data_IF_476193701739
#
_entry.id   IF_476193701739
#
_cell.length_a   1.000
_cell.length_b   1.000
_cell.length_c   1.000
_cell.angle_alpha   90.00
_cell.angle_beta   90.00
_cell.angle_gamma   90.00
#
_symmetry.space_group_name_H-M   'P 1'
#
loop_
_entity.id
_entity.type
_entity.pdbx_description
1 polymer ?
#
# COMPACT_ATOMS: atom_id res chain seq x y z
N UNK A 1 -8.59 -28.20 9.95
CA UNK A 1 -8.77 -26.82 9.68
C UNK A 1 -8.39 -25.58 10.47
N UNK A 2 -7.66 -25.92 12.12
CA UNK A 2 -7.04 -25.13 12.63
C UNK A 2 -5.78 -24.44 12.44
N UNK A 3 -4.67 -25.76 11.97
CA UNK A 3 -3.46 -25.19 11.24
C UNK A 3 -3.39 -24.52 10.29
N UNK A 4 -4.34 -24.43 9.38
CA UNK A 4 -4.10 -23.91 7.93
C UNK A 4 -4.05 -22.29 8.21
N UNK A 5 -5.06 -21.77 9.04
CA UNK A 5 -5.48 -21.12 9.25
C UNK A 5 -4.46 -20.28 10.63
N UNK A 6 -3.59 -20.56 11.30
CA UNK A 6 -2.67 -20.40 12.38
C UNK A 6 -1.39 -19.84 11.08
N UNK A 7 -0.59 -21.16 10.26
CA UNK A 7 -0.15 -20.81 9.22
C UNK A 7 -0.50 -19.64 8.28
N UNK A 8 -1.68 -19.10 7.68
CA UNK A 8 -1.85 -17.96 6.94
C UNK A 8 -1.91 -16.71 7.82
N UNK A 9 -2.32 -16.79 9.41
CA UNK A 9 -1.97 -15.08 10.00
C UNK A 9 -0.49 -15.22 10.53
N UNK A 10 0.44 -15.84 10.68
CA UNK A 10 2.22 -16.20 10.88
C UNK A 10 2.31 -15.55 9.71
N UNK A 11 1.88 -15.89 8.15
CA UNK A 11 3.05 -15.46 7.14
C UNK A 11 2.40 -14.09 6.93
N UNK A 12 1.18 -13.62 7.44
CA UNK A 12 1.04 -12.15 7.38
C UNK A 12 1.54 -11.52 8.45
N UNK A 13 1.34 -12.05 9.35
CA UNK A 13 2.54 -10.96 10.54
C UNK A 13 3.83 -10.92 10.04
N UNK A 14 4.20 -11.83 9.09
CA UNK A 14 5.89 -11.85 8.97
C UNK A 14 6.10 -10.89 8.22
N UNK A 15 5.25 -10.83 6.89
CA UNK A 15 5.42 -10.01 5.60
C UNK A 15 4.67 -8.49 6.21
N UNK A 16 4.33 -7.75 7.34
CA UNK A 16 4.02 -6.47 7.98
C UNK A 16 4.77 -6.63 9.00
N UNK A 17 5.87 -7.15 9.29
CA UNK A 17 6.93 -6.61 10.32
C UNK A 17 7.84 -6.56 9.63
N UNK A 18 7.97 -6.69 8.12
CA UNK A 18 9.21 -6.65 7.49
C UNK A 18 9.09 -5.44 6.30
N UNK A 19 7.87 -4.91 6.01
CA UNK A 19 7.28 -4.03 5.32
C UNK A 19 8.15 -2.83 5.32
N UNK A 20 8.85 -2.30 4.13
CA UNK A 20 10.01 -0.87 4.15
C UNK A 20 8.89 -0.19 4.79
N UNK A 21 9.48 1.22 5.48
CA UNK A 21 8.62 2.59 5.75
C UNK A 21 9.04 3.23 4.61
N UNK A 22 7.74 4.58 4.70
CA UNK A 22 8.29 5.52 3.60
C UNK A 22 9.76 6.28 4.10
N UNK A 23 9.84 6.64 5.68
CA UNK A 23 10.85 7.16 5.75
C UNK A 23 12.33 6.79 5.28
N UNK A 24 12.51 5.21 5.42
CA UNK A 24 13.84 4.57 4.87
C UNK A 24 14.37 4.90 3.29
N UNK A 25 12.90 5.49 2.51
CA UNK A 25 12.92 5.65 1.18
C UNK A 25 13.44 7.37 1.05
N UNK A 26 12.84 8.22 1.98
CA UNK A 26 12.96 9.59 1.90
C UNK A 26 13.50 9.84 3.24
N UNK A 27 14.65 9.48 4.07
CA UNK A 27 15.12 9.83 5.19
C UNK A 27 14.54 11.37 6.02
N UNK A 28 15.23 11.93 4.63
CA UNK A 28 15.24 13.66 4.57
C UNK A 28 13.83 14.47 3.98
N UNK A 29 12.57 13.72 3.96
CA UNK A 29 11.70 14.44 3.51
C UNK A 29 10.44 13.49 3.94
N UNK A 30 10.57 13.49 5.43
CA UNK A 30 9.18 12.88 6.66
C UNK A 30 7.91 12.18 5.37
N UNK A 31 7.82 13.90 5.01
CA UNK A 31 6.56 14.30 3.87
C UNK A 31 6.38 13.18 2.77
N UNK A 32 6.82 11.86 2.58
CA UNK A 32 6.37 11.25 1.53
C UNK A 32 6.88 9.97 1.45
N UNK A 33 6.48 8.84 0.80
CA UNK A 33 5.55 8.75 -0.07
C UNK A 33 4.21 7.72 0.55
N UNK A 34 3.14 8.26 1.60
CA UNK A 34 2.63 7.15 2.06
C UNK A 34 1.40 6.24 0.97
N UNK A 35 1.19 6.69 0.09
CA UNK A 35 0.35 6.36 -0.62
C UNK A 35 0.66 5.23 -1.37
N UNK A 36 2.23 6.26 -2.68
CA UNK A 36 3.22 5.11 -3.43
C UNK A 36 3.51 3.38 -2.18
N UNK A 37 3.46 4.16 -0.72
CA UNK A 37 4.21 2.45 -0.04
C UNK A 37 3.00 1.88 -0.17
N UNK A 38 1.99 2.15 0.57
CA UNK A 38 0.59 2.03 0.82
C UNK A 38 0.11 0.58 0.16
N UNK A 39 0.22 1.25 -1.84
CA UNK A 39 -0.31 0.40 -3.27
C UNK A 39 0.68 -0.55 -3.18
N UNK A 40 2.53 -0.40 -2.83
CA UNK A 40 3.07 -1.49 -2.55
C UNK A 40 2.80 -2.76 -1.94
N UNK A 41 2.44 -2.03 -0.52
CA UNK A 41 1.97 -2.93 0.62
C UNK A 41 1.11 -4.06 0.49
N UNK A 42 -0.13 -3.39 -0.47
CA UNK A 42 -1.14 -4.01 -0.82
C UNK A 42 -0.27 -5.27 -1.50
N UNK A 43 0.32 -5.23 -2.44
CA UNK A 43 1.20 -6.41 -3.33
C UNK A 43 1.69 -7.05 -2.51
N UNK A 44 2.61 -6.61 -1.65
CA UNK A 44 3.61 -7.24 -0.80
C UNK A 44 2.42 -8.68 0.05
N UNK A 45 1.47 -8.22 0.12
CA UNK A 45 0.63 -8.70 1.53
C UNK A 45 -0.44 -9.55 0.51
N UNK A 46 -0.66 -9.19 -0.25
CA UNK A 46 -1.11 -9.96 -1.35
C UNK A 46 -0.32 -11.46 -1.80
N UNK A 47 0.98 -11.13 -2.31
CA UNK A 47 1.85 -11.63 -2.86
C UNK A 47 2.04 -13.03 -1.95
N UNK A 48 2.22 -12.56 -0.21
CA UNK A 48 2.82 -13.29 1.15
C UNK A 48 4.65 -13.11 0.67
N UNK A 49 5.21 -11.91 0.58
CA UNK A 49 6.43 -11.83 0.17
C UNK A 49 6.49 -10.27 0.16
N UNK A 50 8.04 -9.68 0.40
CA UNK A 50 8.33 -8.61 0.83
C UNK A 50 8.86 -8.01 -0.42
N UNK A 51 9.40 -6.52 -0.66
CA UNK A 51 9.62 -6.17 -1.74
C UNK A 51 11.37 -5.64 -0.58
N UNK A 52 12.29 -5.63 -1.14
CA UNK A 52 13.50 -4.98 -0.68
C UNK A 52 13.56 -3.66 -0.63
N UNK A 53 14.13 -2.94 -0.04
CA UNK A 53 14.43 -1.08 0.00
C UNK A 53 14.69 -0.84 -1.61
N UNK A 54 16.13 -1.46 -1.75
CA UNK A 54 16.10 -1.58 -3.42
C UNK A 54 15.27 -1.87 -5.12
N UNK A 55 14.47 -3.02 -4.48
CA UNK A 55 13.20 -3.02 -5.59
C UNK A 55 12.54 -1.88 -5.62
N UNK A 56 11.85 -1.26 -4.39
CA UNK A 56 11.14 -0.37 -4.35
C UNK A 56 11.66 0.89 -4.78
N UNK A 57 13.14 0.90 -5.02
CA UNK A 57 13.48 3.05 -5.10
C UNK A 57 13.66 2.29 -6.55
N UNK A 58 14.12 0.91 -7.65
CA UNK A 58 13.85 0.77 -8.66
C UNK A 58 12.84 0.92 -9.21
N UNK A 59 11.36 0.31 -8.62
CA UNK A 59 10.23 0.62 -8.84
C UNK A 59 9.64 1.90 -8.93
N UNK A 60 10.09 2.99 -8.51
CA UNK A 60 10.26 4.64 -8.53
C UNK A 60 10.94 4.87 -9.43
N UNK A 61 11.86 4.76 -9.61
CA UNK A 61 12.65 5.28 -11.00
C UNK A 61 11.97 4.72 -12.32
N UNK A 62 11.66 3.23 -12.38
CA UNK A 62 10.99 2.87 -13.59
C UNK A 62 9.55 3.34 -13.69
N UNK A 63 8.95 3.21 -12.99
CA UNK A 63 7.23 3.90 -12.70
C UNK A 63 7.57 5.86 -13.37
N UNK A 64 8.95 6.53 -12.73
CA UNK A 64 9.08 7.34 -13.05
C UNK A 64 9.03 7.70 -14.50
N UNK A 65 9.87 7.14 -14.97
CA UNK A 65 10.63 7.18 -16.76
C UNK A 65 9.30 6.69 -17.67
N UNK A 66 8.56 5.72 -17.09
CA UNK A 66 7.32 5.24 -17.80
C UNK A 66 6.19 6.58 -17.13
N UNK A 67 5.96 7.34 -16.87
CA UNK A 67 5.32 8.70 -16.97
C UNK A 67 3.79 8.03 -15.88
N UNK A 68 3.90 7.14 -15.03
CA UNK A 68 3.06 6.42 -14.42
C UNK A 68 2.59 6.99 -13.14
N UNK A 69 4.00 7.77 -12.44
CA UNK A 69 3.82 8.85 -11.36
C UNK A 69 5.34 9.74 -11.56
N UNK A 70 4.52 11.13 -10.96
CA UNK A 70 5.66 12.31 -10.45
C UNK A 70 5.00 13.19 -11.78
N UNK A 71 4.20 12.74 -12.54
CA UNK A 71 3.48 14.23 -13.23
C UNK A 71 2.26 14.85 -12.68
N UNK A 72 1.22 14.59 -11.75
CA UNK A 72 0.26 15.35 -10.83
C UNK A 72 0.98 16.33 -9.86
N UNK A 73 2.61 16.04 -9.30
CA UNK A 73 2.74 16.97 -9.33
C UNK A 73 4.42 17.09 -8.73
N UNK A 74 4.97 18.30 -9.89
CA UNK A 74 6.38 18.16 -10.34
C UNK A 74 7.14 18.38 -8.88
N UNK A 75 7.29 18.82 -7.70
CA UNK A 75 7.70 18.56 -6.79
C UNK A 75 7.84 17.22 -6.41
N UNK A 76 7.14 16.22 -6.33
CA UNK A 76 6.93 14.87 -6.44
C UNK A 76 7.04 13.52 -6.93
N UNK A 77 8.82 12.94 -6.61
CA UNK A 77 8.97 12.49 -7.54
C UNK A 77 7.94 10.91 -7.36
N UNK A 78 7.42 10.64 -5.85
CA UNK A 78 6.90 9.93 -6.31
C UNK A 78 4.94 9.66 -6.10
N UNK A 79 4.66 11.00 -5.91
CA UNK A 79 3.22 11.15 -6.90
C UNK A 79 2.72 10.26 -7.50
N UNK A 80 1.88 9.49 -6.85
CA UNK A 80 1.26 8.60 -7.73
C UNK A 80 -0.09 8.84 -8.62
N UNK A 81 0.09 9.08 -9.62
CA UNK A 81 -0.78 8.99 -10.86
C UNK A 81 -1.81 8.17 -11.25
N UNK A 82 -1.11 6.87 -11.38
CA UNK A 82 -1.67 5.64 -11.58
C UNK A 82 -1.37 4.77 -10.28
N UNK A 83 -2.75 4.26 -9.22
CA UNK A 83 -2.71 3.41 -8.39
C UNK A 83 -2.15 2.26 -8.55
N UNK A 84 -2.93 1.35 -9.97
CA UNK A 84 -2.94 0.01 -10.47
C UNK A 84 -1.58 -0.15 -11.41
N UNK A 85 -1.18 0.83 -11.73
CA UNK A 85 0.20 0.45 -12.36
C UNK A 85 1.24 -0.09 -11.32
N UNK A 86 1.35 1.15 -9.56
CA UNK A 86 2.04 1.16 -8.68
C UNK A 86 2.11 -0.52 -8.35
N UNK A 87 0.67 -1.33 -7.89
CA UNK A 87 0.42 -2.00 -7.21
C UNK A 87 1.22 -3.23 -8.35
N UNK A 88 0.89 -3.01 -9.95
CA UNK A 88 0.70 -4.30 -10.86
C UNK A 88 2.21 -4.24 -11.03
N UNK A 89 3.02 -3.47 -11.10
CA UNK A 89 4.98 -3.37 -11.30
C UNK A 89 5.00 -4.39 -9.56
N UNK A 90 4.75 -3.90 -8.61
CA UNK A 90 5.05 -4.48 -7.25
C UNK A 90 4.81 -6.15 -7.59
N UNK A 91 3.80 -6.29 -8.07
CA UNK A 91 3.19 -7.86 -8.18
C UNK A 91 4.13 -8.79 -8.82
N UNK A 92 5.00 -7.83 -10.05
CA UNK A 92 5.48 -8.47 -11.05
C UNK A 92 6.73 -8.79 -10.70
N UNK A 93 7.31 -7.58 -9.61
CA UNK A 93 8.81 -8.09 -9.16
C UNK A 93 8.64 -9.61 -8.40
N UNK A 94 7.59 -9.21 -7.56
CA UNK A 94 7.31 -10.34 -6.79
C UNK A 94 6.53 -11.77 -7.36
N UNK A 95 6.99 -11.95 -8.90
CA UNK A 95 6.50 -13.21 -9.24
C UNK A 95 5.23 -13.03 -10.03
N UNK A 96 4.62 -12.33 -10.35
CA UNK A 96 2.98 -12.23 -10.66
C UNK A 96 2.83 -11.50 -11.38
N UNK A 97 3.32 -11.55 -12.65
CA UNK A 97 3.05 -10.56 -13.96
C UNK A 97 1.85 -10.26 -14.52
N UNK A 98 0.84 -11.53 -14.49
CA UNK A 98 -0.37 -11.76 -14.88
C UNK A 98 -1.65 -11.15 -14.04
N UNK A 99 -0.79 -10.57 -13.03
CA UNK A 99 -2.27 -9.97 -12.00
C UNK A 99 -3.08 -9.40 -12.11
N UNK A 100 -4.23 -9.40 -12.00
CA UNK A 100 -5.52 -8.40 -12.60
C UNK A 100 -5.59 -7.73 -11.07
N UNK A 101 -5.57 -6.35 -11.51
CA UNK A 101 -5.61 -5.37 -10.18
C UNK A 101 -6.81 -4.37 -11.05
N UNK A 102 -8.08 -4.41 -9.65
CA UNK A 102 -9.14 -3.90 -9.83
C UNK A 102 -8.89 -2.73 -8.73
N UNK A 103 -8.69 -1.28 -9.23
CA UNK A 103 -8.67 -0.16 -8.14
C UNK A 103 -9.82 0.39 -8.27
N UNK A 104 -10.58 1.37 -7.41
CA UNK A 104 -11.92 2.47 -6.92
C UNK A 104 -11.38 3.19 -5.89
N UNK A 105 -11.76 4.68 -6.24
CA UNK A 105 -11.14 5.16 -4.81
C UNK A 105 -12.40 5.64 -4.31
N UNK A 106 -11.96 6.67 -3.02
CA UNK A 106 -13.07 7.60 -2.23
C UNK A 106 -14.39 7.23 -1.94
N UNK A 107 -14.40 5.83 -1.24
CA UNK A 107 -15.34 5.03 -1.09
C UNK A 107 -15.72 6.10 0.43
N UNK A 108 -16.73 6.03 0.84
CA UNK A 108 -17.13 6.66 2.03
C UNK A 108 -17.52 5.08 3.13
N UNK A 109 -17.81 4.23 2.38
CA UNK A 109 -18.51 3.42 3.24
C UNK A 109 -17.45 2.13 2.20
N UNK A 110 -17.35 0.86 2.77
CA UNK A 110 -16.99 -0.73 2.22
C UNK A 110 -18.42 -1.38 1.84
N UNK A 111 -18.24 -2.05 0.35
CA UNK A 111 -18.64 -3.12 0.18
C UNK A 111 -18.68 -4.20 0.85
N UNK A 112 -20.11 -4.48 1.59
CA UNK A 112 -20.36 -6.21 2.40
C UNK A 112 -20.31 -6.87 1.08
N UNK A 113 -20.72 -7.21 -0.19
CA UNK A 113 -21.65 -8.03 -0.61
C UNK A 113 -20.47 -8.82 -1.48
N UNK A 114 -19.21 -7.91 -2.11
CA UNK A 114 -18.15 -7.65 -2.44
C UNK A 114 -16.45 -7.03 -2.43
N UNK A 115 -16.32 -7.76 -0.66
CA UNK A 115 -15.31 -7.06 0.02
C UNK A 115 -14.03 -7.18 -0.83
N UNK A 116 -13.42 -5.78 -0.40
CA UNK A 116 -12.03 -5.77 -1.45
C UNK A 116 -11.12 -7.02 -0.65
N UNK A 117 -9.85 -7.04 -1.23
CA UNK A 117 -8.76 -8.05 -0.52
C UNK A 117 -8.46 -6.62 0.12
N UNK A 118 -7.91 -5.60 -0.02
CA UNK A 118 -7.51 -4.86 0.95
C UNK A 118 -7.74 -3.10 0.53
N UNK A 119 -7.76 -2.37 1.82
CA UNK A 119 -8.22 -0.90 1.81
C UNK A 119 -6.99 -0.01 1.70
N UNK A 120 -7.27 1.27 1.06
CA UNK A 120 -6.34 2.00 1.64
C UNK A 120 -7.04 3.48 2.44
N UNK A 121 -6.74 3.66 3.44
CA UNK A 121 -7.51 4.26 4.38
C UNK A 121 -6.90 5.66 4.15
N UNK A 122 -7.71 6.77 4.22
CA UNK A 122 -7.69 8.18 3.95
C UNK A 122 -8.05 8.95 5.37
N UNK A 123 -7.02 9.01 5.70
CA UNK A 123 -7.05 9.98 6.94
C UNK A 123 -6.51 11.19 7.17
N UNK A 124 -7.94 12.17 7.27
CA UNK A 124 -8.04 13.43 7.83
C UNK A 124 -7.17 14.85 7.06
N UNK A 125 -8.31 15.99 7.41
CA UNK A 125 -8.07 17.30 6.34
C UNK A 125 -7.25 17.01 5.62
N UNK A 126 -7.85 17.01 3.96
CA UNK A 126 -6.99 17.04 2.66
C UNK A 126 -6.86 15.78 2.27
N UNK A 127 -6.88 14.50 2.89
CA UNK A 127 -6.83 13.08 2.43
C UNK A 127 -5.02 13.29 1.88
N UNK A 128 -4.06 13.76 2.51
CA UNK A 128 -3.03 13.92 2.32
C UNK A 128 -2.08 12.52 3.10
N UNK A 129 -2.52 11.88 3.86
CA UNK A 129 -2.10 10.23 4.39
C UNK A 129 -2.84 9.71 4.27
N UNK A 130 -2.14 8.44 3.75
CA UNK A 130 -3.18 7.21 3.03
C UNK A 130 -1.74 5.86 3.62
N UNK A 131 -3.13 4.99 4.35
CA UNK A 131 -2.55 3.65 5.51
C UNK A 131 -3.12 2.51 4.58
N UNK A 132 -2.07 1.45 4.68
CA UNK A 132 -2.59 0.31 4.26
C UNK A 132 -4.21 -0.15 5.40
N UNK A 133 -5.01 -0.89 4.80
CA UNK A 133 -6.06 -1.38 5.54
C UNK A 133 -6.47 -2.32 5.14
N UNK A 134 -6.92 -3.63 6.48
CA UNK A 134 -7.81 -4.49 5.54
C UNK A 134 -9.43 -4.54 4.86
N UNK A 135 -9.76 -5.70 4.66
CA UNK A 135 -11.02 -5.85 3.60
C UNK A 135 -11.92 -4.81 4.53
N UNK A 136 -11.90 -4.77 5.40
CA UNK A 136 -12.84 -4.11 6.52
C UNK A 136 -12.56 -2.89 6.89
N UNK A 137 -11.48 -1.96 6.39
CA UNK A 137 -11.38 -0.76 6.28
C UNK A 137 -10.03 -0.60 7.90
N UNK A 138 -9.95 -1.75 8.56
CA UNK A 138 -9.21 -1.38 9.76
C UNK A 138 -8.15 -1.37 9.35
N UNK A 139 -7.02 -0.77 10.24
CA UNK A 139 -5.44 -0.47 10.06
C UNK A 139 -5.24 -1.46 10.01
N UNK A 140 -4.25 -1.79 8.74
CA UNK A 140 -3.56 -2.98 8.74
C UNK A 140 -1.81 -2.62 9.03
N UNK A 141 -1.16 -1.34 8.59
CA UNK A 141 -0.16 -1.00 8.51
C UNK A 141 0.07 0.71 8.05
N UNK A 142 1.12 1.00 8.57
CA UNK A 142 1.32 2.54 8.82
C UNK A 142 2.59 2.47 8.18
N UNK A 143 2.93 3.67 6.97
CA UNK A 143 3.85 3.37 6.18
C UNK A 143 4.71 4.45 6.79
N UNK A 144 3.98 5.47 7.70
CA UNK A 144 4.93 6.33 8.26
C UNK A 144 5.61 5.58 9.34
N UNK A 145 6.95 5.34 9.52
CA UNK A 145 7.36 4.75 11.04
C UNK A 145 7.65 6.32 11.81
N UNK A 146 7.00 6.34 12.90
CA UNK A 146 7.28 7.19 13.86
C UNK A 146 8.23 7.32 14.80
N UNK A 147 9.39 7.83 15.20
CA UNK A 147 10.04 8.13 16.40
C UNK A 147 9.23 8.73 17.34
N UNK A 148 7.69 8.77 17.27
CA UNK A 148 7.06 10.02 18.14
C UNK A 148 5.31 9.35 18.19
N UNK A 149 5.39 8.51 19.48
CA UNK A 149 4.05 7.97 19.64
C UNK A 149 2.77 9.27 19.21
N UNK A 150 3.06 10.52 19.54
CA UNK A 150 1.98 11.38 19.44
C UNK A 150 1.65 11.54 18.27
N UNK A 151 2.07 11.39 17.20
CA UNK A 151 1.83 11.57 15.77
C UNK A 151 1.70 10.09 15.02
N UNK A 152 1.87 9.25 16.05
CA UNK A 152 1.30 8.01 15.22
C UNK A 152 -0.46 7.64 14.92
N UNK A 153 -0.86 7.90 13.46
CA UNK A 153 -2.32 8.37 13.33
C UNK A 153 -2.74 6.64 13.28
N UNK A 154 -2.82 5.57 14.21
CA UNK A 154 -2.96 4.48 14.50
C UNK A 154 -4.42 4.18 15.07
N UNK A 155 -5.05 5.12 15.24
CA UNK A 155 -6.09 5.49 15.71
C UNK A 155 -7.08 6.44 15.77
N UNK A 156 -6.91 7.15 14.05
CA UNK A 156 -7.69 8.32 13.82
C UNK A 156 -8.60 7.42 12.81
N UNK A 157 -10.28 7.81 12.89
CA UNK A 157 -10.95 7.24 11.73
C UNK A 157 -10.60 7.59 10.38
N UNK A 158 -10.13 6.56 9.20
CA UNK A 158 -10.59 6.77 8.16
C UNK A 158 -11.98 7.65 7.48
N UNK A 159 -11.11 8.99 6.82
CA UNK A 159 -13.04 9.34 5.69
C UNK A 159 -13.36 8.72 4.79
N UNK A 160 -12.57 8.20 4.08
CA UNK A 160 -12.52 7.92 2.90
C UNK A 160 -11.56 6.35 2.31
N UNK A 161 -12.34 5.28 1.73
CA UNK A 161 -11.05 4.28 1.44
C UNK A 161 -10.78 4.10 -0.30
N UNK A 162 -9.91 3.98 -0.64
CA UNK A 162 -9.75 3.27 -1.74
C UNK A 162 -9.69 1.93 -2.05
N UNK A 163 -10.40 0.75 -2.83
CA UNK A 163 -10.81 -0.12 -2.48
C UNK A 163 -10.04 -1.15 -3.37
N UNK A 164 -9.34 -2.10 -2.58
CA UNK A 164 -8.22 -3.04 -4.21
C UNK A 164 -8.41 -4.17 -3.72
N UNK A 165 -8.86 -4.86 -4.91
CA UNK A 165 -9.38 -6.41 -5.36
C UNK A 165 -7.91 -6.95 -6.34
N UNK A 166 -6.80 -8.13 -6.03
CA UNK A 166 -5.98 -8.04 -6.70
C UNK A 166 -6.36 -10.16 -6.97
N UNK A 167 -6.67 -10.42 -8.53
CA UNK A 167 -6.28 -11.55 -8.73
C UNK A 167 -4.92 -11.74 -9.07
N UNK A 168 -4.70 -13.11 -8.51
CA UNK A 168 -3.08 -13.87 -8.54
C UNK A 168 -3.41 -14.63 -9.70
N UNK A 169 -3.29 -14.30 -11.07
CA UNK A 169 -3.37 -15.09 -12.18
C UNK A 169 -1.97 -15.78 -12.31
N UNK A 170 -1.52 -17.08 -11.59
CA UNK A 170 -0.66 -17.65 -12.43
C UNK A 170 -0.48 -18.73 -13.79
#
# INVERSE_FOLDING_TARGET
>A
MRAVARGENLNKQRVLNALVSQNELRPSKLSGPCFFRSLQAVAEMKAGKNLTLEQIMQAGERLFNNKLIGQGDPDEFYYVDNPVAVIKDALTILGFPNAEVTYKDRFSEIPTDNPPDFTIRRVKKNGSHKQLGNPDGTLLWEPYDYNNPSNAYTGTTAEQYDLVWINLNN
#
